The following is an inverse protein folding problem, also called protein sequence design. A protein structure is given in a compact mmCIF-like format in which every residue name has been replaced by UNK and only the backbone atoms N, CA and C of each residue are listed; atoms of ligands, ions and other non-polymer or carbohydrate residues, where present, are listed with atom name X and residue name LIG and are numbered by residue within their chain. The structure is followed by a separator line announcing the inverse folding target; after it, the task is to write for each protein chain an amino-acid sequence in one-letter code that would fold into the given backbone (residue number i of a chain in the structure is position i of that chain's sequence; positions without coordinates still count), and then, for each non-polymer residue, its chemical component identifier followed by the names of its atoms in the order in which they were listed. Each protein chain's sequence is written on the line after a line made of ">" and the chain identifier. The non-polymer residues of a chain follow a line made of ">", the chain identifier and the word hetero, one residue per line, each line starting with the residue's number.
data_IF_109567151978
#
_entry.id   IF_109567151978
#
_cell.length_a   1.000
_cell.length_b   1.000
_cell.length_c   1.000
_cell.angle_alpha   90.00
_cell.angle_beta   90.00
_cell.angle_gamma   90.00
#
_symmetry.space_group_name_H-M   'P 1'
#
loop_
_entity.id
_entity.type
_entity.pdbx_description
1 polymer ?
#
# COMPACT_ATOMS: atom_id res chain seq x y z
N UNK A 1 3.05 38.73 6.27
CA UNK A 1 4.34 38.36 5.50
C UNK A 1 5.01 37.04 5.42
N UNK A 2 4.84 36.25 4.76
CA UNK A 2 4.96 36.40 3.46
C UNK A 2 6.47 36.88 2.56
N UNK A 3 7.05 35.82 2.79
CA UNK A 3 8.64 35.88 2.31
C UNK A 3 9.86 34.69 2.88
N UNK A 4 9.17 34.12 3.37
CA UNK A 4 10.51 32.94 3.64
C UNK A 4 10.38 31.54 3.05
N UNK A 5 9.66 31.17 1.90
CA UNK A 5 9.35 29.44 1.19
C UNK A 5 9.64 29.95 0.04
N UNK A 6 10.04 30.72 -0.80
CA UNK A 6 10.70 30.53 -1.99
C UNK A 6 11.46 31.18 -2.40
N UNK A 7 13.56 30.99 -1.57
CA UNK A 7 14.29 30.43 -3.21
C UNK A 7 15.43 29.69 -3.09
N UNK A 8 15.17 29.27 -3.94
CA UNK A 8 16.88 28.69 -4.88
C UNK A 8 17.58 28.07 -3.52
N UNK A 9 17.78 26.76 -4.00
CA UNK A 9 18.81 25.98 -4.22
C UNK A 9 20.10 27.45 -4.51
N UNK A 10 21.57 26.30 -3.88
CA UNK A 10 22.81 26.66 -4.29
C UNK A 10 23.73 25.86 -3.51
N UNK A 11 24.28 25.08 -3.93
CA UNK A 11 25.69 24.52 -3.15
C UNK A 11 25.23 23.78 -1.81
N UNK A 12 25.45 22.28 -2.33
CA UNK A 12 26.38 21.49 -1.51
C UNK A 12 27.77 21.98 -1.14
N UNK A 13 27.40 22.25 0.41
CA UNK A 13 29.07 22.30 0.83
C UNK A 13 29.95 21.23 0.69
N UNK A 14 30.83 20.41 0.45
CA UNK A 14 31.49 19.36 0.84
C UNK A 14 32.01 19.33 2.49
N UNK A 15 31.51 18.23 3.23
CA UNK A 15 31.50 17.94 4.30
C UNK A 15 33.34 18.02 4.93
N UNK A 16 33.16 19.25 5.31
CA UNK A 16 34.57 19.84 6.31
C UNK A 16 34.25 19.37 7.50
N UNK A 17 35.32 18.63 8.40
CA UNK A 17 34.98 17.59 8.90
C UNK A 17 34.89 18.80 10.73
N UNK A 18 34.31 18.70 10.88
CA UNK A 18 33.92 19.01 12.76
C UNK A 18 32.82 18.51 13.42
N UNK A 19 32.97 17.48 14.07
CA UNK A 19 32.40 17.23 15.28
C UNK A 19 30.86 16.04 15.28
N UNK A 20 31.83 14.91 15.06
CA UNK A 20 30.91 13.26 15.32
C UNK A 20 30.49 13.49 17.07
N UNK A 21 30.20 14.35 17.39
CA UNK A 21 29.81 14.31 19.10
C UNK A 21 28.50 13.54 19.46
N UNK A 22 27.49 13.09 18.43
CA UNK A 22 26.51 12.56 18.73
C UNK A 22 26.52 11.02 19.28
N UNK A 23 27.61 10.61 18.61
CA UNK A 23 27.93 9.21 19.14
C UNK A 23 28.44 8.31 19.94
N UNK A 24 28.90 9.64 20.88
CA UNK A 24 29.96 9.33 22.04
C UNK A 24 29.60 9.54 23.40
N UNK A 25 28.73 10.03 23.51
CA UNK A 25 27.54 9.92 24.73
C UNK A 25 26.16 9.17 25.01
N UNK A 26 25.81 8.09 24.68
CA UNK A 26 24.49 7.46 24.33
C UNK A 26 24.71 6.32 25.61
N UNK A 27 24.71 6.14 26.62
CA UNK A 27 24.83 4.55 27.70
C UNK A 27 25.11 3.24 26.82
N UNK A 28 23.99 3.24 25.70
CA UNK A 28 24.43 1.57 25.06
C UNK A 28 25.23 1.49 24.17
N UNK A 29 25.76 3.06 23.35
CA UNK A 29 27.03 3.18 23.28
C UNK A 29 28.59 2.92 23.71
N UNK A 30 28.46 3.26 24.90
CA UNK A 30 29.51 3.42 25.78
C UNK A 30 29.54 1.83 25.80
N UNK A 31 28.19 0.92 26.53
CA UNK A 31 28.69 0.02 26.68
C UNK A 31 28.74 -1.09 25.61
N UNK A 32 28.39 -0.80 24.01
CA UNK A 32 28.90 -1.67 22.71
C UNK A 32 30.45 -1.37 22.84
N UNK A 33 30.86 -0.12 22.82
CA UNK A 33 32.22 -0.34 22.76
C UNK A 33 33.18 -0.91 23.64
N UNK A 34 32.34 -0.92 25.28
CA UNK A 34 33.71 -1.35 26.33
C UNK A 34 33.25 -2.84 26.10
N UNK A 35 31.95 -3.51 25.55
CA UNK A 35 31.73 -5.16 25.19
C UNK A 35 32.80 -5.47 23.99
N UNK A 36 32.92 -4.30 22.88
CA UNK A 36 33.68 -4.90 21.66
C UNK A 36 35.00 -4.97 21.43
N UNK A 37 35.34 -4.06 22.78
CA UNK A 37 36.78 -3.42 23.40
C UNK A 37 37.53 -5.19 24.22
N UNK A 38 36.63 -5.52 25.31
CA UNK A 38 36.55 -6.81 26.21
C UNK A 38 36.75 -8.15 25.35
N UNK A 39 36.15 -8.06 24.07
CA UNK A 39 36.09 -9.42 23.19
C UNK A 39 36.45 -8.84 21.78
N UNK A 40 37.84 -9.20 21.75
CA UNK A 40 38.55 -8.86 20.37
C UNK A 40 38.60 -10.29 19.67
N UNK A 41 37.43 -10.13 18.81
CA UNK A 41 37.66 -11.51 17.78
C UNK A 41 38.32 -11.41 17.15
N UNK A 42 39.44 -12.55 16.83
CA UNK A 42 40.47 -12.46 15.70
C UNK A 42 39.44 -13.00 14.45
N UNK A 43 39.47 -12.24 13.27
CA UNK A 43 38.80 -12.64 11.73
C UNK A 43 37.70 -11.62 11.44
N UNK A 44 36.86 -11.09 12.11
CA UNK A 44 35.72 -10.78 12.42
C UNK A 44 35.97 -9.02 11.27
N UNK A 45 37.05 -8.66 11.04
CA UNK A 45 37.71 -7.47 10.44
C UNK A 45 38.79 -7.39 9.84
N UNK A 46 38.91 -8.91 9.30
CA UNK A 46 40.42 -9.07 8.42
C UNK A 46 39.75 -9.23 7.00
N UNK A 47 38.64 -8.30 6.74
CA UNK A 47 38.48 -8.44 5.11
C UNK A 47 38.89 -7.45 4.55
N UNK A 48 40.07 -7.22 3.57
CA UNK A 48 40.38 -6.37 2.88
C UNK A 48 39.84 -5.89 1.95
N UNK A 49 38.41 -6.04 1.95
CA UNK A 49 37.71 -5.31 0.65
C UNK A 49 37.19 -4.33 1.57
N UNK A 50 36.55 -2.98 0.53
CA UNK A 50 36.36 -1.61 1.04
C UNK A 50 35.35 -1.92 1.65
N UNK A 51 35.02 -0.98 2.58
CA UNK A 51 33.73 -1.16 3.38
C UNK A 51 32.76 -0.95 2.55
N UNK A 52 32.37 -0.45 1.43
CA UNK A 52 31.52 -0.16 0.55
C UNK A 52 30.66 -1.51 0.27
N UNK A 53 31.69 -2.52 0.27
CA UNK A 53 30.35 -4.01 -0.14
C UNK A 53 29.66 -4.25 1.20
N UNK A 54 29.87 -3.69 2.80
CA UNK A 54 29.31 -3.49 3.64
C UNK A 54 27.87 -2.74 3.63
N UNK A 55 27.45 -1.73 2.48
CA UNK A 55 26.57 -1.06 2.08
C UNK A 55 25.70 -1.79 0.61
N UNK A 56 25.90 -3.03 -0.10
CA UNK A 56 25.57 -3.35 -1.01
C UNK A 56 24.55 -4.34 -0.25
N UNK A 57 24.77 -4.99 1.00
CA UNK A 57 23.86 -5.91 1.41
C UNK A 57 23.51 -5.32 2.81
N UNK A 58 23.09 -4.35 3.55
CA UNK A 58 22.95 -3.87 5.07
C UNK A 58 21.93 -4.41 5.95
N UNK A 59 21.29 -5.38 5.17
CA UNK A 59 20.09 -6.27 5.55
C UNK A 59 20.92 -7.41 6.14
N UNK A 60 21.51 -8.22 5.52
CA UNK A 60 21.98 -9.39 6.03
C UNK A 60 23.19 -9.36 6.36
N UNK A 61 23.92 -8.53 6.29
CA UNK A 61 25.32 -8.26 7.27
C UNK A 61 24.84 -7.57 8.86
N UNK A 62 23.53 -6.71 8.68
CA UNK A 62 22.88 -6.87 9.87
C UNK A 62 22.30 -7.80 11.21
N UNK A 63 21.87 -8.62 10.25
CA UNK A 63 21.33 -9.89 10.85
C UNK A 63 22.25 -10.72 11.00
N UNK A 64 23.14 -10.90 10.33
CA UNK A 64 23.90 -12.09 11.00
C UNK A 64 24.98 -11.71 12.04
N UNK A 65 25.01 -10.11 12.26
CA UNK A 65 25.79 -9.49 13.04
C UNK A 65 24.39 -9.59 14.76
N UNK A 66 23.56 -9.20 14.27
CA UNK A 66 22.36 -9.19 15.16
C UNK A 66 22.72 -10.73 15.90
N UNK A 67 22.37 -11.87 15.27
CA UNK A 67 22.31 -13.54 15.44
C UNK A 67 23.26 -13.49 16.41
N UNK A 68 24.51 -13.37 16.04
CA UNK A 68 26.19 -13.52 16.43
C UNK A 68 25.96 -12.65 18.21
N UNK A 69 25.37 -11.54 18.11
CA UNK A 69 25.38 -11.02 19.35
C UNK A 69 24.47 -11.50 20.29
N UNK A 70 23.38 -12.25 19.99
CA UNK A 70 22.40 -13.05 20.68
C UNK A 70 22.69 -14.16 21.06
N UNK A 71 23.77 -15.04 20.06
CA UNK A 71 24.46 -16.40 20.62
C UNK A 71 25.82 -15.85 21.75
N UNK A 72 26.21 -15.24 21.07
CA UNK A 72 27.32 -15.20 22.16
C UNK A 72 26.87 -14.07 23.93
N UNK A 73 26.08 -13.44 24.00
CA UNK A 73 24.81 -13.05 25.15
C UNK A 73 23.85 -14.47 25.99
N UNK A 74 24.53 -15.68 25.39
CA UNK A 74 23.21 -16.94 26.05
C UNK A 74 22.30 -17.22 25.72
N UNK A 75 21.48 -16.40 24.32
CA UNK A 75 20.08 -16.33 23.96
C UNK A 75 20.24 -17.33 23.36
N UNK A 76 18.83 -17.93 23.10
CA UNK A 76 18.45 -18.84 21.97
C UNK A 76 17.55 -17.63 21.61
N UNK A 77 17.77 -17.57 19.77
CA UNK A 77 16.74 -16.31 19.02
C UNK A 77 15.24 -17.03 19.13
N UNK A 78 14.34 -16.70 19.30
CA UNK A 78 13.15 -17.30 19.58
C UNK A 78 12.83 -17.83 17.86
N UNK A 79 12.00 -18.86 17.27
CA UNK A 79 12.29 -19.54 16.50
C UNK A 79 11.41 -18.24 15.61
N UNK A 80 11.60 -17.81 14.24
CA UNK A 80 11.59 -16.66 13.60
C UNK A 80 10.10 -16.91 13.65
N UNK A 81 9.61 -15.63 13.66
CA UNK A 81 7.68 -15.70 13.07
C UNK A 81 8.13 -16.19 11.17
N UNK A 82 7.68 -17.38 10.87
CA UNK A 82 7.52 -17.67 9.37
C UNK A 82 7.95 -16.27 8.42
N UNK A 83 9.05 -15.95 7.84
CA UNK A 83 9.16 -15.43 6.82
C UNK A 83 8.19 -14.49 6.01
N UNK A 84 7.66 -13.27 6.55
CA UNK A 84 6.97 -12.58 5.93
C UNK A 84 7.19 -12.45 4.47
N UNK A 85 5.82 -12.46 3.55
CA UNK A 85 5.93 -12.41 1.81
C UNK A 85 7.01 -12.08 1.33
N UNK A 86 7.41 -10.75 2.52
CA UNK A 86 8.03 -9.47 1.81
C UNK A 86 9.63 -9.90 1.51
N UNK A 87 9.83 -11.15 2.43
CA UNK A 87 11.26 -11.12 2.54
C UNK A 87 11.40 -12.48 1.75
N UNK A 88 10.67 -12.75 0.81
CA UNK A 88 11.39 -14.16 0.07
C UNK A 88 11.08 -13.57 -1.18
N UNK A 89 10.65 -12.99 -2.14
CA UNK A 89 10.58 -12.26 -3.61
C UNK A 89 11.27 -10.63 -3.56
N UNK A 90 12.66 -10.82 -3.84
CA UNK A 90 12.95 -9.55 -4.01
C UNK A 90 13.15 -9.35 -5.55
N UNK A 91 11.76 -8.82 -6.00
CA UNK A 91 12.20 -8.26 -7.76
C UNK A 91 12.76 -6.80 -7.66
N UNK A 92 13.77 -6.55 -8.92
CA UNK A 92 14.32 -5.85 -8.58
C UNK A 92 13.88 -4.61 -8.88
N UNK A 93 14.15 -3.44 -8.04
CA UNK A 93 12.99 -2.47 -7.69
C UNK A 93 13.48 -1.15 -8.89
N UNK A 94 13.86 -1.26 -10.23
CA UNK A 94 14.61 -0.99 -10.91
C UNK A 94 13.44 -0.45 -12.05
N UNK A 95 13.09 -1.04 -12.65
CA UNK A 95 11.99 -1.27 -13.58
C UNK A 95 10.56 -1.28 -13.07
N UNK A 96 9.71 -1.18 -12.22
CA UNK A 96 8.44 -1.33 -12.14
C UNK A 96 7.63 -0.15 -12.56
N UNK A 97 7.78 0.79 -12.47
CA UNK A 97 7.70 2.37 -12.44
C UNK A 97 7.45 2.41 -13.82
N UNK A 98 8.66 2.42 -14.68
CA UNK A 98 8.62 2.27 -16.16
C UNK A 98 8.03 1.60 -16.87
N UNK A 99 7.92 -0.04 -16.66
CA UNK A 99 6.65 -0.08 -17.23
C UNK A 99 5.28 -0.07 -17.20
N UNK A 100 5.36 0.36 -15.75
CA UNK A 100 3.46 0.79 -15.61
C UNK A 100 3.27 2.13 -16.18
N UNK A 101 4.59 2.69 -16.05
CA UNK A 101 4.30 4.29 -17.30
C UNK A 101 4.41 3.99 -18.24
N UNK A 102 5.01 2.98 -18.94
CA UNK A 102 4.93 3.06 -20.25
C UNK A 102 3.64 2.53 -20.83
N UNK A 103 3.04 1.65 -19.83
CA UNK A 103 1.52 1.04 -20.32
C UNK A 103 0.46 2.43 -20.19
N UNK A 104 0.53 2.91 -18.86
CA UNK A 104 -0.06 3.76 -18.37
C UNK A 104 0.08 5.07 -19.36
N UNK A 105 0.63 5.06 -19.66
CA UNK A 105 1.37 6.62 -20.28
C UNK A 105 1.25 8.17 -19.55
N UNK A 106 1.20 7.72 -17.70
CA UNK A 106 1.60 8.23 -16.76
C UNK A 106 2.17 7.75 -15.54
N UNK A 107 3.22 8.77 -14.69
CA UNK A 107 3.17 7.95 -13.18
C UNK A 107 2.45 7.65 -12.77
N UNK A 108 2.60 6.21 -12.34
CA UNK A 108 1.35 4.95 -11.84
C UNK A 108 1.05 6.07 -10.47
N UNK A 109 -0.18 5.88 -9.86
CA UNK A 109 -0.17 6.18 -8.24
C UNK A 109 -0.28 4.68 -7.46
N UNK A 110 0.21 5.58 -6.14
CA UNK A 110 -0.05 4.10 -4.62
C UNK A 110 -0.89 3.25 -4.98
N UNK A 111 -2.50 4.13 -4.89
CA UNK A 111 -3.39 3.56 -4.52
C UNK A 111 -4.04 3.00 -6.02
N UNK A 112 -3.76 1.97 -7.10
CA UNK A 112 -4.75 2.30 -8.39
C UNK A 112 -5.83 1.79 -8.51
N UNK A 113 -7.02 1.72 -7.96
CA UNK A 113 -8.04 1.54 -7.38
C UNK A 113 -9.37 2.08 -8.95
N UNK A 114 -9.67 1.55 -9.48
CA UNK A 114 -10.38 1.44 -10.52
C UNK A 114 -11.59 0.20 -10.87
N UNK A 115 -12.86 0.93 -11.07
CA UNK A 115 -13.85 -0.07 -11.42
C UNK A 115 -14.08 -1.05 -12.49
N UNK A 116 -12.85 -1.61 -12.40
CA UNK A 116 -12.60 -2.22 -13.47
C UNK A 116 -13.92 -3.39 -14.13
N UNK A 117 -14.61 -3.77 -13.10
CA UNK A 117 -15.49 -5.27 -12.57
C UNK A 117 -16.56 -4.67 -13.74
N UNK A 118 -17.04 -3.08 -13.75
CA UNK A 118 -17.95 -2.91 -14.45
C UNK A 118 -17.97 -3.67 -16.04
N UNK A 119 -19.25 -3.47 -16.49
CA UNK A 119 -19.36 -4.07 -18.13
C UNK A 119 -18.88 -3.14 -18.89
N UNK A 120 -18.11 -3.86 -20.22
CA UNK A 120 -17.50 -2.78 -21.31
C UNK A 120 -18.92 -2.77 -22.44
N UNK A 121 -18.77 -1.35 -22.49
CA UNK A 121 -19.58 -0.90 -23.30
C UNK A 121 -19.59 -1.53 -25.19
N UNK A 122 -20.19 -1.88 -25.48
CA UNK A 122 -19.86 -2.11 -27.28
C UNK A 122 -19.16 -1.42 -28.40
N UNK A 123 -19.33 -0.21 -27.62
CA UNK A 123 -18.11 0.96 -28.37
C UNK A 123 -16.32 1.00 -27.60
N UNK A 124 -16.94 1.17 -27.00
CA UNK A 124 -15.22 0.74 -26.01
C UNK A 124 -14.82 -0.97 -26.53
N UNK A 125 -15.32 -1.57 -26.55
CA UNK A 125 -15.17 -3.23 -26.83
C UNK A 125 -14.97 -3.21 -28.53
N UNK A 126 -15.08 -2.49 -29.36
CA UNK A 126 -14.86 -2.56 -31.12
C UNK A 126 -14.06 -1.30 -31.29
N UNK A 127 -13.06 -1.00 -30.01
CA UNK A 127 -11.91 0.07 -30.21
C UNK A 127 -10.58 -0.57 -30.74
N UNK A 128 -9.93 -0.46 -32.06
CA UNK A 128 -8.63 -0.84 -32.10
C UNK A 128 -7.38 -0.59 -30.94
N UNK A 129 -6.59 -1.63 -31.08
CA UNK A 129 -5.34 -1.70 -29.94
C UNK A 129 -4.39 0.55 -29.57
N UNK A 130 -4.13 0.66 -31.37
CA UNK A 130 -3.80 1.95 -31.63
C UNK A 130 -4.69 2.83 -30.79
N UNK A 131 -6.10 2.95 -31.20
CA UNK A 131 -7.18 3.75 -30.56
C UNK A 131 -7.00 3.85 -29.09
N UNK A 132 -7.30 2.89 -28.63
CA UNK A 132 -7.31 2.46 -27.40
C UNK A 132 -6.32 2.97 -26.54
N UNK A 133 -4.92 2.75 -27.07
CA UNK A 133 -3.84 3.86 -26.67
C UNK A 133 -3.79 4.91 -26.90
N UNK A 134 -3.59 5.45 -28.01
CA UNK A 134 -3.94 7.29 -28.02
C UNK A 134 -5.15 7.76 -27.28
N UNK A 135 -6.16 6.97 -26.83
CA UNK A 135 -7.09 7.83 -25.73
C UNK A 135 -6.46 7.98 -24.33
N UNK A 136 -6.09 6.59 -24.19
CA UNK A 136 -5.27 6.42 -23.33
C UNK A 136 -4.35 8.01 -22.76
N UNK A 137 -3.08 8.00 -23.83
CA UNK A 137 -2.22 8.91 -23.89
C UNK A 137 -2.91 10.49 -23.88
N UNK A 138 -3.95 10.45 -24.35
CA UNK A 138 -4.77 11.70 -24.54
C UNK A 138 -5.65 12.12 -23.07
N UNK A 139 -6.12 10.93 -21.94
CA UNK A 139 -6.31 11.28 -21.59
C UNK A 139 -5.45 11.01 -20.04
N UNK A 140 -4.40 10.64 -20.19
CA UNK A 140 -3.00 10.77 -19.44
C UNK A 140 -2.81 11.87 -18.50
N UNK A 141 -2.42 13.25 -18.78
CA UNK A 141 -2.74 13.93 -17.75
C UNK A 141 -3.49 14.35 -16.69
N UNK A 142 -4.83 14.14 -17.11
CA UNK A 142 -6.32 13.94 -16.37
C UNK A 142 -6.27 13.12 -15.29
N UNK A 143 -5.82 11.57 -15.68
CA UNK A 143 -6.15 10.73 -15.40
C UNK A 143 -5.00 10.56 -13.84
N UNK A 144 -4.01 10.82 -13.69
CA UNK A 144 -2.94 11.41 -12.93
C UNK A 144 -3.32 12.25 -11.69
N UNK A 145 -3.76 13.40 -12.20
CA UNK A 145 -4.40 14.19 -11.10
C UNK A 145 -5.75 13.91 -10.90
N UNK A 146 -6.76 13.06 -11.62
CA UNK A 146 -7.65 11.88 -10.63
C UNK A 146 -7.22 11.34 -9.87
N UNK A 147 -6.41 10.59 -10.06
CA UNK A 147 -6.03 9.54 -8.86
C UNK A 147 -5.96 9.64 -7.45
N UNK A 148 -4.69 11.23 -7.49
CA UNK A 148 -4.40 12.12 -6.28
C UNK A 148 -5.43 12.35 -6.18
N UNK A 149 -6.60 13.29 -6.27
CA UNK A 149 -7.54 13.22 -6.37
C UNK A 149 -8.40 12.88 -5.54
N UNK A 150 -8.57 11.52 -5.63
CA UNK A 150 -10.06 10.35 -5.35
C UNK A 150 -8.94 9.77 -4.21
N UNK A 151 -7.83 10.15 -4.13
CA UNK A 151 -7.55 9.18 -3.02
C UNK A 151 -6.86 10.75 -1.71
N UNK A 152 -7.11 11.94 -1.95
CA UNK A 152 -7.54 12.51 -0.71
C UNK A 152 -8.69 12.28 -0.45
N UNK A 153 -10.16 12.21 -1.72
CA UNK A 153 -11.33 12.14 -1.49
C UNK A 153 -11.66 10.86 -0.73
N UNK A 154 -10.68 9.82 -0.63
CA UNK A 154 -10.52 8.57 0.30
C UNK A 154 -10.78 8.57 1.30
N UNK A 155 -9.25 9.80 2.14
CA UNK A 155 -9.24 10.14 3.38
C UNK A 155 -9.94 10.99 3.67
N UNK A 156 -10.50 11.78 2.83
CA UNK A 156 -12.09 12.67 3.44
C UNK A 156 -12.97 12.23 3.49
N UNK A 157 -13.71 11.07 3.08
CA UNK A 157 -14.40 9.91 3.11
C UNK A 157 -14.35 9.37 4.45
N UNK A 158 -13.18 8.87 4.99
CA UNK A 158 -13.36 8.33 6.18
C UNK A 158 -13.44 9.30 7.21
N UNK A 159 -12.77 10.59 7.07
CA UNK A 159 -13.29 11.90 8.07
C UNK A 159 -14.91 12.23 7.95
N UNK A 160 -15.27 12.02 7.03
CA UNK A 160 -16.60 12.51 7.01
C UNK A 160 -17.50 11.40 7.62
N UNK A 161 -17.19 10.26 7.57
CA UNK A 161 -17.74 9.12 8.36
C UNK A 161 -17.82 9.19 9.65
N UNK A 162 -16.51 9.71 10.50
CA UNK A 162 -16.69 9.98 11.67
C UNK A 162 -17.21 11.50 11.79
N UNK A 163 -17.31 12.31 11.58
CA UNK A 163 -18.25 13.25 12.11
C UNK A 163 -19.68 13.23 11.88
N UNK A 164 -20.39 12.05 10.51
CA UNK A 164 -21.27 11.80 10.81
C UNK A 164 -21.93 10.53 12.14
N UNK A 165 -21.23 9.97 12.45
CA UNK A 165 -21.39 9.35 13.67
C UNK A 165 -21.10 10.07 15.14
N UNK A 166 -20.22 10.97 15.04
CA UNK A 166 -20.04 11.86 16.46
C UNK A 166 -21.61 12.64 16.18
N UNK A 167 -21.52 13.73 15.00
CA UNK A 167 -23.06 14.30 14.83
C UNK A 167 -24.42 13.23 15.32
N UNK A 168 -25.04 12.38 14.36
CA UNK A 168 -25.78 11.51 15.22
C UNK A 168 -25.37 11.13 16.72
N UNK A 169 -24.77 11.08 17.66
CA UNK A 169 -24.65 10.91 19.20
C UNK A 169 -24.41 12.53 19.67
N UNK A 170 -25.27 13.27 18.98
CA UNK A 170 -24.83 14.36 19.75
C UNK A 170 -23.70 14.98 19.93
N UNK A 171 -21.85 14.58 19.76
CA UNK A 171 -20.78 14.99 20.34
C UNK A 171 -20.32 15.42 19.00
N UNK A 172 -20.43 15.98 17.98
CA UNK A 172 -19.74 17.21 17.16
C UNK A 172 -18.95 18.17 17.79
N UNK A 173 -19.01 18.45 19.01
CA UNK A 173 -18.66 19.34 19.94
C UNK A 173 -17.07 18.96 20.40
N UNK A 174 -16.66 17.14 20.43
CA UNK A 174 -15.67 16.72 20.69
C UNK A 174 -14.94 17.26 19.79
N UNK A 175 -14.39 17.52 18.28
CA UNK A 175 -13.84 17.86 17.17
C UNK A 175 -13.50 19.52 17.46
N UNK A 176 -12.46 19.89 16.95
CA UNK A 176 -12.28 21.46 16.90
C UNK A 176 -11.60 21.68 15.32
N UNK A 177 -12.21 22.64 14.75
CA UNK A 177 -11.84 23.17 13.32
C UNK A 177 -12.77 23.02 12.65
N UNK A 178 -13.63 22.11 12.44
CA UNK A 178 -14.48 21.91 10.84
C UNK A 178 -15.71 22.00 10.96
N UNK A 179 -15.97 23.28 11.94
CA UNK A 179 -17.73 23.25 11.73
C UNK A 179 -18.56 22.89 12.61
N UNK A 180 -19.58 23.27 12.25
CA UNK A 180 -20.98 21.77 12.40
C UNK A 180 -20.83 20.55 11.27
N UNK A 181 -21.28 19.99 11.65
CA UNK A 181 -21.94 18.98 10.38
C UNK A 181 -23.13 19.09 9.83
N UNK A 182 -22.62 19.21 8.67
CA UNK A 182 -24.00 19.46 8.01
C UNK A 182 -24.58 18.69 6.82
N UNK A 183 -25.65 19.26 6.29
CA UNK A 183 -26.13 18.63 5.02
C UNK A 183 -24.81 18.38 3.65
N UNK A 184 -23.79 18.89 3.41
CA UNK A 184 -23.52 19.55 2.52
C UNK A 184 -21.91 18.19 2.51
N UNK A 185 -21.68 17.72 3.59
CA UNK A 185 -20.95 16.99 4.08
C UNK A 185 -21.51 15.56 3.96
N UNK A 186 -22.75 15.33 4.22
CA UNK A 186 -23.64 13.77 3.83
C UNK A 186 -23.81 13.64 2.60
N UNK A 187 -23.74 15.17 1.34
CA UNK A 187 -24.19 15.13 0.69
C UNK A 187 -22.58 14.49 -0.62
N UNK A 188 -21.32 15.21 0.20
CA UNK A 188 -19.91 15.01 -0.32
C UNK A 188 -19.87 13.83 0.15
N UNK A 189 -19.64 13.05 1.08
CA UNK A 189 -19.93 11.49 1.56
C UNK A 189 -20.02 10.94 0.62
N UNK A 190 -21.42 11.29 -0.03
CA UNK A 190 -22.34 9.84 -0.51
C UNK A 190 -21.87 9.80 -2.35
N UNK A 191 -21.27 11.59 -2.64
CA UNK A 191 -20.58 11.42 -4.01
C UNK A 191 -19.52 11.00 -4.02
N UNK A 192 -18.74 11.19 -2.49
CA UNK A 192 -17.38 10.29 -2.92
C UNK A 192 -17.91 8.50 -2.97
N UNK A 193 -18.63 7.94 -2.53
CA UNK A 193 -19.21 6.95 -1.91
C UNK A 193 -19.45 5.98 -3.13
N UNK A 194 -20.63 6.76 -4.00
CA UNK A 194 -20.93 6.25 -5.09
C UNK A 194 -20.31 6.48 -6.54
N UNK A 195 -19.25 7.55 -6.81
CA UNK A 195 -18.47 7.88 -7.83
C UNK A 195 -18.83 8.71 -8.55
N UNK A 196 -19.36 9.79 -7.60
CA UNK A 196 -20.15 11.40 -8.14
C UNK A 196 -19.50 12.21 -8.48
N UNK A 197 -18.19 12.01 -7.79
CA UNK A 197 -17.14 13.28 -7.91
C UNK A 197 -16.20 13.27 -9.00
N UNK A 198 -15.94 14.67 -9.97
CA UNK A 198 -15.41 14.98 -10.63
C UNK A 198 -14.29 14.30 -11.05
N UNK A 199 -13.17 13.56 -10.17
CA UNK A 199 -12.46 12.94 -10.20
C UNK A 199 -12.81 11.51 -10.42
N UNK A 200 -13.21 11.02 -9.69
CA UNK A 200 -14.38 9.63 -9.93
C UNK A 200 -14.57 9.29 -11.19
N UNK A 201 -14.97 10.73 -11.31
CA UNK A 201 -16.15 10.33 -12.94
C UNK A 201 -14.98 10.23 -14.28
N UNK A 202 -13.87 10.99 -13.85
CA UNK A 202 -12.74 10.40 -15.14
C UNK A 202 -11.80 9.66 -14.63
N UNK A 203 -11.85 8.90 -13.76
CA UNK A 203 -11.61 7.39 -13.34
C UNK A 203 -12.27 6.24 -13.75
N UNK A 204 -13.67 6.73 -13.77
CA UNK A 204 -14.55 5.93 -14.77
C UNK A 204 -14.70 5.94 -16.10
N UNK A 205 -14.46 6.96 -16.55
CA UNK A 205 -13.96 6.94 -18.27
C UNK A 205 -12.97 6.34 -18.61
N UNK A 206 -11.61 6.54 -17.35
CA UNK A 206 -10.57 5.26 -18.32
C UNK A 206 -10.77 4.39 -18.10
N UNK A 207 -10.86 3.56 -17.01
CA UNK A 207 -11.26 2.10 -16.58
C UNK A 207 -11.52 1.62 -17.85
N UNK A 208 -12.60 1.89 -18.18
CA UNK A 208 -12.96 0.82 -20.02
C UNK A 208 -11.89 0.43 -20.65
N UNK A 209 -10.89 1.69 -20.66
CA UNK A 209 -9.97 1.54 -21.90
C UNK A 209 -8.86 0.79 -21.64
N UNK A 210 -8.03 0.46 -19.83
CA UNK A 210 -7.46 -0.20 -19.01
C UNK A 210 -7.93 -2.15 -19.90
N UNK A 211 -9.01 -1.95 -19.03
CA UNK A 211 -10.06 -2.91 -19.36
C UNK A 211 -9.38 -3.42 -20.76
N UNK A 212 -10.26 -3.12 -21.81
CA UNK A 212 -10.20 -3.22 -23.20
C UNK A 212 -8.76 -3.45 -23.42
N UNK A 213 -7.83 -2.60 -23.40
CA UNK A 213 -6.31 -2.89 -23.35
C UNK A 213 -6.07 -4.63 -22.67
N UNK A 214 -6.47 -4.57 -21.51
CA UNK A 214 -6.06 -6.32 -21.15
C UNK A 214 -6.55 -7.25 -22.22
N UNK A 215 -7.78 -7.47 -22.24
CA UNK A 215 -9.08 -8.20 -22.76
C UNK A 215 -8.45 -8.57 -24.05
N UNK A 216 -8.14 -7.41 -24.70
CA UNK A 216 -6.89 -7.16 -26.09
C UNK A 216 -5.61 -8.19 -26.07
N UNK A 217 -4.68 -7.59 -25.35
CA UNK A 217 -3.82 -8.46 -24.74
C UNK A 217 -4.04 -9.94 -24.59
N UNK A 218 -4.92 -10.27 -23.69
CA UNK A 218 -4.98 -11.71 -23.31
C UNK A 218 -5.72 -12.42 -24.23
N UNK A 219 -6.42 -12.05 -25.42
CA UNK A 219 -6.94 -12.24 -27.00
C UNK A 219 -5.77 -13.05 -27.41
N UNK A 220 -4.54 -12.46 -27.45
CA UNK A 220 -3.81 -12.92 -28.24
C UNK A 220 -3.05 -14.36 -27.79
N UNK A 221 -2.45 -15.53 -28.50
CA UNK A 221 -1.78 -16.81 -28.04
C UNK A 221 -0.38 -16.41 -27.80
N UNK A 222 -0.10 -16.09 -26.37
CA UNK A 222 1.39 -15.69 -26.09
C UNK A 222 1.77 -16.64 -25.14
N UNK A 223 3.07 -16.71 -24.58
CA UNK A 223 3.69 -17.60 -23.77
C UNK A 223 3.32 -17.15 -22.19
N UNK A 224 2.42 -17.76 -21.31
CA UNK A 224 2.17 -17.49 -20.20
C UNK A 224 0.70 -16.79 -20.02
N UNK A 225 -0.22 -16.78 -21.40
CA UNK A 225 -1.54 -16.31 -21.33
C UNK A 225 -2.49 -16.67 -20.29
N UNK A 226 -2.18 -18.20 -19.64
CA UNK A 226 -3.22 -18.34 -18.50
C UNK A 226 -3.09 -17.61 -17.34
N UNK A 227 -1.81 -17.84 -17.14
CA UNK A 227 -1.26 -16.56 -16.01
C UNK A 227 -1.72 -15.08 -15.88
N UNK A 228 -1.49 -15.22 -17.15
CA UNK A 228 -1.61 -13.27 -17.01
C UNK A 228 -3.51 -13.30 -16.98
N UNK A 229 -4.34 -14.37 -17.78
CA UNK A 229 -5.75 -14.37 -17.42
C UNK A 229 -6.50 -14.95 -15.62
N UNK A 230 -5.51 -15.37 -15.10
CA UNK A 230 -5.33 -16.07 -13.51
C UNK A 230 -5.45 -14.54 -12.99
N UNK A 231 -4.18 -13.95 -13.68
CA UNK A 231 -3.82 -12.52 -12.84
C UNK A 231 -5.03 -11.43 -13.22
N UNK A 232 -5.43 -11.29 -14.23
CA UNK A 232 -6.87 -10.81 -14.69
C UNK A 232 -8.08 -10.65 -14.19
N UNK A 233 -8.62 -12.24 -13.91
CA UNK A 233 -9.66 -12.91 -13.12
C UNK A 233 -9.31 -12.26 -11.52
N UNK A 234 -8.19 -12.14 -10.96
CA UNK A 234 -7.92 -11.74 -9.77
C UNK A 234 -8.25 -10.42 -9.77
N UNK A 235 -7.67 -9.13 -10.36
CA UNK A 235 -7.67 -7.97 -10.94
C UNK A 235 -9.15 -7.42 -10.63
N UNK A 236 -9.86 -8.12 -11.54
CA UNK A 236 -11.61 -7.86 -11.43
C UNK A 236 -12.33 -7.77 -9.94
N UNK A 237 -11.78 -9.04 -9.73
CA UNK A 237 -12.52 -9.56 -8.38
C UNK A 237 -12.19 -8.92 -7.01
N UNK A 238 -10.60 -7.87 -7.34
CA UNK A 238 -10.38 -7.26 -6.77
C UNK A 238 -11.00 -5.69 -6.47
N UNK A 239 -11.36 -5.80 -7.86
CA UNK A 239 -11.99 -4.20 -7.94
C UNK A 239 -13.78 -4.38 -7.64
N UNK A 240 -14.00 -5.18 -7.98
CA UNK A 240 -15.29 -5.71 -7.03
C UNK A 240 -15.69 -4.90 -5.68
N UNK A 241 -13.82 -5.83 -5.24
CA UNK A 241 -14.15 -6.04 -3.44
C UNK A 241 -13.89 -4.60 -2.88
N UNK A 242 -13.39 -3.15 -4.32
CA UNK A 242 -12.63 -1.84 -3.42
C UNK A 242 -14.08 -1.56 -2.62
N UNK A 243 -14.91 -1.48 -2.41
CA UNK A 243 -16.05 -0.73 -1.30
C UNK A 243 -15.58 -1.15 -0.09
N UNK A 244 -15.05 -2.74 0.01
CA UNK A 244 -14.78 -3.34 1.13
C UNK A 244 -13.50 -2.69 2.06
N UNK A 245 -12.74 -2.73 0.80
CA UNK A 245 -11.49 -2.19 1.06
C UNK A 245 -11.95 -0.65 2.06
N UNK A 246 -12.31 0.45 1.12
CA UNK A 246 -13.10 1.90 1.83
C UNK A 246 -13.02 1.72 2.92
N UNK A 247 -14.52 0.87 3.43
CA UNK A 247 -15.00 0.57 4.71
C UNK A 247 -13.90 0.01 5.61
N UNK A 248 -13.10 -0.94 5.25
CA UNK A 248 -11.73 -1.30 6.04
C UNK A 248 -10.77 -0.24 6.45
N UNK A 249 -10.70 0.82 5.85
CA UNK A 249 -10.44 2.09 5.80
C UNK A 249 -10.74 3.11 6.99
N UNK A 250 -12.23 2.88 6.66
CA UNK A 250 -13.10 3.89 7.54
C UNK A 250 -13.01 3.37 9.47
N UNK A 251 -13.33 2.49 9.24
CA UNK A 251 -13.47 1.58 10.33
C UNK A 251 -11.91 1.81 11.23
N UNK A 252 -10.81 1.52 10.62
CA UNK A 252 -9.74 1.71 11.22
C UNK A 252 -9.84 2.92 11.84
N UNK A 253 -9.94 4.25 11.04
CA UNK A 253 -10.11 5.24 11.42
C UNK A 253 -10.78 6.08 12.33
N UNK A 254 -12.11 5.47 12.50
CA UNK A 254 -12.50 5.31 13.55
C UNK A 254 -11.90 4.55 14.77
N UNK A 255 -11.53 3.60 14.51
CA UNK A 255 -10.91 3.16 16.28
C UNK A 255 -9.88 4.10 16.79
N UNK A 256 -8.99 3.98 15.75
CA UNK A 256 -7.91 5.27 15.77
C UNK A 256 -8.11 6.82 16.50
N UNK A 257 -9.14 7.64 16.16
CA UNK A 257 -9.38 8.30 15.88
C UNK A 257 -10.68 8.54 17.59
N UNK A 258 -11.23 7.64 18.20
CA UNK A 258 -12.45 7.45 19.35
C UNK A 258 -10.85 6.93 20.17
N UNK A 259 -9.73 6.20 20.32
CA UNK A 259 -9.17 6.16 20.77
C UNK A 259 -7.95 7.32 21.60
N UNK A 260 -7.75 7.99 20.39
CA UNK A 260 -7.84 9.23 20.81
C UNK A 260 -8.26 10.42 21.82
N UNK A 261 -9.73 10.23 21.13
CA UNK A 261 -10.58 10.91 22.22
C UNK A 261 -11.04 10.48 23.77
N UNK A 262 -10.83 9.22 23.69
CA UNK A 262 -10.72 8.41 24.88
C UNK A 262 -9.51 8.74 25.90
N UNK A 263 -8.66 9.64 25.21
CA UNK A 263 -7.45 9.99 26.42
C UNK A 263 -7.50 11.03 26.40
N UNK A 264 -8.93 11.81 26.10
CA UNK A 264 -9.25 13.54 26.73
C UNK A 264 -9.54 13.32 27.85
N UNK A 265 -8.53 14.00 29.04
CA UNK A 265 -9.09 13.92 30.67
C UNK A 265 -10.73 14.36 30.72
N UNK A 266 -11.35 15.31 29.96
CA UNK A 266 -12.63 15.51 29.97
C UNK A 266 -13.30 15.25 29.07
N UNK A 267 -13.11 13.62 28.32
CA UNK A 267 -14.36 13.18 27.33
C UNK A 267 -15.61 12.95 27.73
N UNK A 268 -16.69 13.07 26.67
CA UNK A 268 -17.76 12.18 26.96
C UNK A 268 -17.80 10.62 27.14
N UNK A 269 -18.17 10.12 28.09
CA UNK A 269 -18.16 8.81 28.85
C UNK A 269 -18.83 8.59 27.54
N UNK A 270 -19.99 8.44 26.63
CA UNK A 270 -20.34 7.70 25.65
C UNK A 270 -19.18 7.57 24.57
N UNK A 271 -17.90 8.07 24.67
CA UNK A 271 -16.60 7.70 23.67
C UNK A 271 -16.47 6.55 23.94
N UNK A 272 -16.27 6.08 25.25
CA UNK A 272 -16.18 4.45 25.39
C UNK A 272 -16.89 3.73 24.60
N UNK A 273 -17.77 3.71 24.73
CA UNK A 273 -19.07 3.08 23.85
C UNK A 273 -19.00 3.16 22.48
N UNK A 274 -18.43 4.07 21.99
CA UNK A 274 -18.37 4.17 20.55
C UNK A 274 -17.18 3.49 20.08
N UNK A 275 -16.19 3.76 21.15
CA UNK A 275 -14.76 3.21 20.83
C UNK A 275 -14.87 1.60 20.45
N UNK A 276 -15.58 0.98 21.72
CA UNK A 276 -15.82 -0.27 21.62
C UNK A 276 -16.36 -0.84 20.45
N UNK A 277 -17.23 -0.27 20.07
CA UNK A 277 -18.56 -0.53 18.81
C UNK A 277 -17.18 -0.51 17.36
N UNK A 278 -17.18 0.52 17.56
CA UNK A 278 -15.57 0.75 16.35
C UNK A 278 -14.83 -0.77 16.94
N UNK A 279 -14.46 -0.87 17.62
CA UNK A 279 -13.21 -2.15 17.75
C UNK A 279 -13.90 -3.71 16.93
N UNK A 280 -15.24 -3.58 17.49
CA UNK A 280 -16.04 -4.54 16.84
C UNK A 280 -16.19 -4.64 15.50
N UNK A 281 -16.46 -3.47 14.85
CA UNK A 281 -16.48 -3.39 13.49
C UNK A 281 -15.72 -3.63 12.90
N UNK A 282 -14.34 -3.02 13.33
CA UNK A 282 -13.37 -3.27 12.57
C UNK A 282 -12.66 -4.66 12.37
N UNK A 283 -13.05 -5.42 14.08
CA UNK A 283 -12.43 -6.69 14.22
C UNK A 283 -13.38 -7.61 12.80
N UNK A 284 -15.01 -7.42 12.86
CA UNK A 284 -15.78 -8.13 11.74
C UNK A 284 -14.89 -7.96 10.57
N UNK A 285 -14.59 -7.04 10.00
CA UNK A 285 -14.13 -6.54 8.54
C UNK A 285 -12.66 -6.87 8.81
N UNK A 286 -11.57 -7.13 9.50
CA UNK A 286 -10.78 -7.91 9.54
C UNK A 286 -10.90 -9.67 9.10
N UNK A 287 -11.99 -10.34 10.42
CA UNK A 287 -12.06 -11.29 9.57
C UNK A 287 -12.80 -11.35 8.76
N UNK A 288 -13.51 -10.84 7.82
CA UNK A 288 -13.95 -11.33 6.47
C UNK A 288 -12.98 -11.05 5.44
N UNK A 289 -11.84 -10.18 5.46
CA UNK A 289 -10.99 -10.59 4.62
C UNK A 289 -9.79 -11.62 4.73
N UNK A 290 -9.91 -12.36 6.04
CA UNK A 290 -9.02 -13.12 6.37
C UNK A 290 -9.30 -14.70 6.14
N UNK A 291 -10.58 -14.44 6.31
CA UNK A 291 -11.92 -15.72 5.83
C UNK A 291 -11.76 -15.37 4.46
N UNK A 292 -11.45 -15.17 3.57
CA UNK A 292 -11.36 -14.67 2.12
C UNK A 292 -10.84 -16.29 1.17
N UNK A 293 -11.45 -16.88 0.98
CA UNK A 293 -10.69 -18.46 0.24
C UNK A 293 -9.94 -18.19 -1.13
N UNK A 294 -10.43 -17.22 -2.06
CA UNK A 294 -10.11 -16.67 -2.96
C UNK A 294 -8.07 -17.09 -2.92
N UNK A 295 -8.50 -18.06 -4.15
CA UNK A 295 -6.94 -18.42 -4.43
C UNK A 295 -6.12 -17.40 -5.26
N UNK A 296 -4.80 -17.14 -4.74
CA UNK A 296 -4.05 -16.06 -5.40
C UNK A 296 -3.41 -17.32 -6.60
N UNK A 297 -3.17 -16.37 -7.69
CA UNK A 297 -2.13 -16.85 -9.14
C UNK A 297 -0.75 -17.35 -8.22
N UNK A 298 -0.13 -18.43 -8.81
CA UNK A 298 1.11 -19.34 -8.52
C UNK A 298 2.35 -17.62 -8.48
N UNK A 299 2.20 -16.90 -9.36
CA UNK A 299 2.74 -15.54 -9.73
C UNK A 299 3.48 -14.72 -8.40
N UNK A 300 2.03 -14.97 -7.57
CA UNK A 300 2.07 -13.87 -6.61
C UNK A 300 2.13 -14.74 -4.66
N UNK A 301 1.20 -15.88 -4.93
CA UNK A 301 1.64 -16.88 -4.00
C UNK A 301 0.40 -17.71 -4.12
N UNK A 302 1.35 -18.92 -3.43
CA UNK A 302 0.64 -20.53 -3.83
C UNK A 302 -0.49 -20.85 -2.25
N UNK A 303 -1.15 -19.51 -2.02
CA UNK A 303 -2.51 -19.64 -0.99
C UNK A 303 -3.31 -19.12 -1.25
N UNK A 304 -4.25 -19.01 -0.43
CA UNK A 304 -5.63 -18.24 -0.57
C UNK A 304 -5.30 -16.46 0.17
N UNK A 305 -5.88 -15.62 -0.73
CA UNK A 305 -5.54 -14.61 -0.60
C UNK A 305 -5.86 -13.99 1.22
N UNK A 306 -6.99 -14.59 1.66
CA UNK A 306 -6.98 -14.56 3.08
C UNK A 306 -5.67 -14.86 3.86
N UNK A 307 -5.26 -16.27 3.80
CA UNK A 307 -3.79 -16.77 4.12
C UNK A 307 -2.89 -16.21 3.91
N UNK A 308 -2.58 -15.16 2.79
CA UNK A 308 -1.85 -14.16 2.15
C UNK A 308 -1.26 -12.72 3.36
N UNK A 309 -2.72 -12.63 3.46
CA UNK A 309 -2.69 -11.28 4.19
C UNK A 309 -2.83 -11.58 5.83
N UNK A 310 -2.93 -12.66 6.46
CA UNK A 310 -2.67 -13.66 7.33
C UNK A 310 -1.06 -13.43 7.93
N UNK A 311 -0.77 -13.98 6.68
CA UNK A 311 1.41 -13.87 6.67
C UNK A 311 1.99 -12.44 6.96
N UNK A 312 1.01 -11.27 6.27
CA UNK A 312 1.28 -9.91 6.84
C UNK A 312 0.96 -9.22 8.29
N UNK A 313 0.40 -10.63 8.25
CA UNK A 313 -0.29 -9.75 10.43
C UNK A 313 0.60 -10.62 11.36
N UNK A 314 1.65 -11.37 11.60
CA UNK A 314 1.52 -12.73 12.01
C UNK A 314 1.31 -12.97 13.44
N UNK A 315 1.05 -11.75 14.22
CA UNK A 315 0.66 -11.73 15.74
C UNK A 315 -0.45 -11.89 15.85
N UNK A 316 -1.21 -11.48 14.77
CA UNK A 316 -2.67 -11.48 14.73
C UNK A 316 -3.03 -12.62 15.00
N UNK A 317 -3.92 -13.37 16.43
CA UNK A 317 -5.12 -14.39 16.49
C UNK A 317 -6.38 -13.58 16.76
N UNK A 318 -7.40 -14.36 15.56
CA UNK A 318 -8.62 -13.70 15.73
C UNK A 318 -9.99 -14.01 16.67
N UNK A 319 -9.21 -15.25 17.29
CA UNK A 319 -9.55 -16.33 18.26
C UNK A 319 -9.61 -15.65 19.78
N UNK A 320 -7.80 -15.36 19.81
CA UNK A 320 -7.53 -14.95 21.40
C UNK A 320 -7.21 -13.89 21.68
N UNK A 321 -7.35 -12.82 20.75
CA UNK A 321 -7.18 -11.35 20.65
C UNK A 321 -8.05 -10.64 20.98
N UNK A 322 -7.91 -9.88 22.02
CA UNK A 322 -8.75 -8.93 22.56
C UNK A 322 -9.31 -7.62 21.18
N UNK A 323 -10.01 -6.77 21.25
CA UNK A 323 -10.75 -6.15 20.33
C UNK A 323 -9.49 -5.16 19.94
N UNK A 324 -8.83 -4.57 21.05
CA UNK A 324 -7.46 -3.89 21.23
C UNK A 324 -6.06 -4.32 20.66
N UNK A 325 -6.25 -5.71 21.26
CA UNK A 325 -4.99 -6.57 20.27
C UNK A 325 -4.89 -6.99 18.82
N UNK A 326 -6.21 -7.12 18.20
CA UNK A 326 -6.76 -7.17 16.94
C UNK A 326 -6.30 -6.35 16.00
N UNK A 327 -6.66 -4.62 16.31
CA UNK A 327 -6.40 -3.18 15.77
C UNK A 327 -5.18 -2.79 15.95
N UNK A 328 -4.01 -3.39 16.79
CA UNK A 328 -2.36 -3.13 16.79
C UNK A 328 -2.05 -4.28 15.85
N UNK A 329 -2.00 -5.51 15.88
CA UNK A 329 -1.65 -6.59 15.47
C UNK A 329 -1.83 -6.57 13.94
N UNK A 330 -3.18 -5.95 13.22
CA UNK A 330 -3.63 -5.92 11.95
C UNK A 330 -3.04 -4.71 11.11
N UNK A 331 -2.10 -3.96 11.67
CA UNK A 331 -1.72 -2.69 11.04
C UNK A 331 -1.52 -2.82 9.06
N UNK A 332 -0.52 -3.99 9.13
CA UNK A 332 -0.23 -4.24 7.94
C UNK A 332 -1.04 -5.57 6.78
N UNK A 333 -2.50 -5.16 7.66
CA UNK A 333 -3.16 -5.86 5.92
C UNK A 333 -3.65 -4.73 5.23
N UNK A 334 -4.23 -3.42 5.38
CA UNK A 334 -4.40 -2.59 4.45
C UNK A 334 -2.57 -2.50 3.15
N UNK A 335 -2.00 -2.14 3.80
CA UNK A 335 -0.78 -1.94 2.94
C UNK A 335 -0.42 -3.50 2.53
N UNK A 336 -0.74 -4.23 2.85
CA UNK A 336 -0.70 -6.36 2.00
C UNK A 336 -1.46 -5.81 1.16
N UNK A 337 -2.56 -5.62 1.00
CA UNK A 337 -3.38 -5.64 0.40
C UNK A 337 -3.53 -4.62 -1.14
N UNK A 338 -2.97 -3.18 -0.88
CA UNK A 338 -2.50 -2.92 -1.79
C UNK A 338 -1.07 -2.95 -2.24
N UNK A 339 -0.15 -3.47 -1.80
CA UNK A 339 0.97 -3.69 -2.23
C UNK A 339 0.74 -5.10 -3.18
N UNK A 340 -0.33 -6.15 -2.80
CA UNK A 340 -0.90 -7.04 -4.12
C UNK A 340 -1.59 -6.13 -4.89
N UNK A 341 -2.47 -5.55 -5.07
CA UNK A 341 -3.18 -4.82 -5.74
C UNK A 341 -2.28 -4.24 -6.76
N UNK A 342 -1.27 -3.46 -6.47
CA UNK A 342 0.20 -2.98 -7.10
C UNK A 342 0.72 -3.77 -7.96
N UNK A 343 1.33 -4.75 -7.32
CA UNK A 343 1.79 -6.10 -8.05
C UNK A 343 1.27 -6.68 -9.38
N UNK A 344 -0.25 -6.71 -8.85
CA UNK A 344 -1.16 -7.33 -9.83
C UNK A 344 -1.14 -6.73 -11.00
N UNK A 345 -1.02 -5.49 -11.08
CA UNK A 345 -1.32 -4.49 -12.23
C UNK A 345 -0.09 -4.12 -13.11
N UNK A 346 1.18 -4.40 -12.24
CA UNK A 346 2.84 -4.77 -12.96
C UNK A 346 2.24 -5.69 -13.75
N UNK A 347 2.27 -7.13 -12.51
CA UNK A 347 2.71 -8.23 -14.04
C UNK A 347 1.38 -8.26 -15.35
N UNK A 348 0.10 -7.75 -15.35
CA UNK A 348 -0.70 -7.40 -16.17
C UNK A 348 -0.05 -6.35 -17.13
N UNK A 349 0.19 -5.56 -16.95
CA UNK A 349 1.10 -4.15 -18.09
C UNK A 349 2.47 -5.13 -18.38
N UNK A 350 3.35 -5.39 -17.71
CA UNK A 350 4.17 -6.16 -18.33
C UNK A 350 3.72 -7.57 -19.52
N UNK A 351 2.63 -8.42 -18.80
CA UNK A 351 1.72 -9.45 -20.42
C UNK A 351 1.28 -8.27 -21.35
N UNK A 352 0.89 -7.19 -20.93
CA UNK A 352 0.28 -6.68 -21.92
C UNK A 352 1.17 -5.64 -23.16
N UNK A 353 2.39 -5.38 -22.44
CA UNK A 353 3.58 -4.76 -22.99
C UNK A 353 4.33 -5.38 -24.21
N UNK A 354 4.89 -6.93 -23.28
CA UNK A 354 4.83 -8.58 -24.19
C UNK A 354 4.29 -8.42 -25.79
N UNK A 355 2.92 -8.76 -25.18
CA UNK A 355 2.16 -9.15 -26.11
C UNK A 355 1.88 -7.95 -27.28
N UNK A 356 2.10 -6.63 -27.23
CA UNK A 356 1.68 -5.50 -28.14
C UNK A 356 3.36 -5.55 -28.73
N UNK A 357 4.72 -5.53 -28.26
CA UNK A 357 5.28 -6.15 -28.60
C UNK A 357 5.92 -7.04 -29.77
N UNK A 358 4.97 -7.90 -29.48
CA UNK A 358 5.47 -9.49 -30.57
C UNK A 358 4.23 -9.46 -31.59
N UNK A 359 3.09 -8.47 -31.56
CA UNK A 359 2.30 -8.19 -32.93
C UNK A 359 2.97 -6.67 -33.46
N UNK A 360 3.42 -5.83 -33.27
CA UNK A 360 4.34 -4.97 -33.94
C UNK A 360 5.74 -5.62 -34.90
N UNK A 361 6.05 -6.85 -33.85
CA UNK A 361 7.36 -7.53 -34.95
C UNK A 361 6.55 -8.70 -36.16
N UNK A 362 5.75 -9.25 -35.62
CA UNK A 362 4.46 -9.63 -36.62
C UNK A 362 4.32 -8.91 -38.00
N UNK A 363 3.65 -7.73 -37.60
CA UNK A 363 3.44 -6.83 -38.91
C UNK A 363 4.32 -6.39 -39.20
N UNK A 364 5.95 -6.01 -39.23
CA UNK A 364 7.00 -5.28 -39.88
C UNK A 364 7.17 -6.78 -40.70
N UNK A 365 6.86 -8.06 -40.12
CA UNK A 365 7.52 -9.29 -41.07
C UNK A 365 6.85 -9.68 -42.13
N UNK A 366 5.57 -9.51 -42.40
CA UNK A 366 4.29 -9.37 -43.21
C UNK A 366 4.42 -8.07 -44.31
#
# INVERSE_FOLDING_TARGET
>A
MHAALLARQTLSPTPTSASSRYWGRHPADRQRIAWAERHPLPGLLDDRRPASALLEQPDAHGRALTLLVHRLAGRQPEAEPAATVATLVPEPVQDSDTDLQRWSGHAWPDCPWLPLHLPLERTTRALEADTVRERILLLAAGTADAWQEAEKQSQRRCLLALYEELHSHGLAHVVHGEGAFNQEHLQEYRAIDTWQTAARQQLLAVAPLYRQRIERALAQRLPGQEQAAELYRLLLTLAERYPDVERLREARLLVKEYRTLQRRPQGPSQINALCEFAKQDYRRRVADWLACDLPLPPAIATVSLGDYLQRHCPRLDLAEDSLSAVYRHSAELLPALNTLHQRLWLLLARACLAAEADQASLQQSA
#
